data_IF_940857610902
#
_entry.id   IF_940857610902
#
_cell.length_a   1.000
_cell.length_b   1.000
_cell.length_c   1.000
_cell.angle_alpha   90.00
_cell.angle_beta   90.00
_cell.angle_gamma   90.00
#
_symmetry.space_group_name_H-M   'P 1'
#
loop_
_entity.id
_entity.type
_entity.pdbx_description
1 polymer ?
#
# COMPACT_ATOMS: atom_id res chain seq x y z
N UNK A 1 -2.89 17.53 29.55
CA UNK A 1 -2.02 16.60 28.50
C UNK A 1 -1.22 16.89 27.81
N UNK A 2 -0.01 17.07 27.87
CA UNK A 2 0.71 18.05 27.60
C UNK A 2 0.96 17.41 26.26
N UNK A 3 0.65 18.21 24.71
CA UNK A 3 0.96 18.09 23.50
C UNK A 3 3.16 18.17 23.65
N UNK A 4 3.21 16.91 23.05
CA UNK A 4 4.90 16.85 23.78
C UNK A 4 5.23 17.64 22.27
N UNK A 5 6.54 18.48 23.03
CA UNK A 5 6.89 19.29 21.71
C UNK A 5 8.04 18.78 20.59
N UNK A 6 7.07 18.01 20.07
CA UNK A 6 7.94 17.04 18.58
C UNK A 6 7.08 17.74 17.08
N UNK A 7 8.08 18.27 16.44
CA UNK A 7 7.88 18.77 15.51
C UNK A 7 6.42 18.37 14.57
N UNK A 8 5.94 16.92 14.54
CA UNK A 8 5.10 16.61 13.72
C UNK A 8 3.70 16.26 14.65
N UNK A 9 2.53 16.88 14.70
CA UNK A 9 1.62 16.32 14.62
C UNK A 9 0.66 16.52 13.76
N UNK A 10 -0.80 16.49 14.42
CA UNK A 10 -2.11 16.25 13.44
C UNK A 10 -1.86 17.18 12.18
N UNK A 11 -1.70 18.45 12.62
CA UNK A 11 -2.16 19.72 11.32
C UNK A 11 -0.47 19.93 11.12
N UNK A 12 0.35 19.54 11.24
CA UNK A 12 1.47 19.95 10.38
C UNK A 12 1.55 18.91 9.00
N UNK A 13 1.28 17.37 9.57
CA UNK A 13 1.32 16.35 8.89
C UNK A 13 -0.13 16.45 7.55
N UNK A 14 -1.15 16.96 8.15
CA UNK A 14 -1.94 17.18 7.12
C UNK A 14 -1.43 18.07 5.89
N UNK A 15 -0.43 19.45 6.74
CA UNK A 15 -0.04 20.39 5.99
C UNK A 15 0.91 20.13 4.74
N UNK A 16 1.96 19.04 5.30
CA UNK A 16 3.16 18.33 4.34
C UNK A 16 2.32 17.55 3.49
N UNK A 17 1.24 16.79 3.85
CA UNK A 17 0.69 15.92 2.77
C UNK A 17 -0.19 17.45 1.51
N UNK A 18 -0.86 18.33 2.13
CA UNK A 18 -1.32 18.81 0.95
C UNK A 18 -0.67 19.89 0.37
N UNK A 19 0.39 20.38 1.12
CA UNK A 19 1.86 21.03 0.21
C UNK A 19 2.35 19.48 -0.68
N UNK A 20 2.88 18.61 -0.59
CA UNK A 20 3.20 17.29 -1.20
C UNK A 20 2.29 17.18 -2.20
N UNK A 21 1.22 16.83 -2.54
CA UNK A 21 0.10 17.48 -3.77
C UNK A 21 0.21 18.37 -4.08
N UNK A 22 0.02 19.44 -3.53
CA UNK A 22 0.04 20.74 -4.63
C UNK A 22 1.39 20.59 -5.56
N UNK A 23 2.67 19.96 -4.97
CA UNK A 23 3.89 19.98 -5.39
C UNK A 23 3.98 19.49 -6.61
N UNK A 24 3.42 17.89 -6.57
CA UNK A 24 3.35 16.68 -7.66
C UNK A 24 1.85 17.44 -8.60
N UNK A 25 0.96 18.25 -7.97
CA UNK A 25 -0.08 18.22 -9.32
C UNK A 25 0.76 19.92 -10.09
N UNK A 26 1.71 20.50 -9.51
CA UNK A 26 1.87 21.99 -10.14
C UNK A 26 3.38 20.97 -11.26
N UNK A 27 4.04 20.33 -10.53
CA UNK A 27 5.22 19.38 -11.26
C UNK A 27 4.28 18.53 -13.06
N UNK A 28 2.95 18.05 -12.21
CA UNK A 28 2.55 16.65 -13.22
C UNK A 28 2.10 17.88 -14.79
N UNK A 29 1.39 19.15 -13.90
CA UNK A 29 0.84 20.31 -15.47
C UNK A 29 2.00 20.79 -16.12
N UNK A 30 2.88 21.42 -15.69
CA UNK A 30 3.99 22.35 -15.82
C UNK A 30 5.05 21.32 -16.85
N UNK A 31 5.45 19.50 -16.62
CA UNK A 31 6.21 18.95 -16.93
C UNK A 31 5.18 18.00 -18.53
N UNK A 32 3.90 18.32 -17.88
CA UNK A 32 2.73 17.71 -18.89
C UNK A 32 3.08 15.82 -19.61
N UNK A 33 3.28 15.30 -18.61
CA UNK A 33 3.72 13.89 -19.32
C UNK A 33 2.50 13.07 -20.21
N UNK A 34 1.37 13.94 -20.32
CA UNK A 34 0.90 13.39 -21.77
C UNK A 34 1.42 14.11 -23.09
N UNK A 35 2.33 14.85 -23.04
CA UNK A 35 2.80 15.75 -24.25
C UNK A 35 3.95 14.63 -24.72
N UNK A 36 4.59 15.27 -25.51
CA UNK A 36 5.58 15.03 -26.57
C UNK A 36 7.21 15.14 -25.96
N UNK A 37 6.88 16.32 -24.83
CA UNK A 37 8.49 17.18 -24.37
C UNK A 37 8.90 16.58 -23.19
N UNK A 38 8.57 15.45 -22.65
CA UNK A 38 9.20 14.53 -21.85
C UNK A 38 10.06 13.44 -22.10
N UNK A 39 9.76 12.70 -23.51
CA UNK A 39 10.31 11.47 -24.73
C UNK A 39 9.66 10.43 -24.52
N UNK A 40 10.85 9.83 -24.22
CA UNK A 40 9.87 8.41 -24.66
C UNK A 40 9.43 7.63 -23.19
N UNK A 41 8.76 6.67 -23.15
CA UNK A 41 8.56 5.81 -22.11
C UNK A 41 9.69 5.39 -21.06
N UNK A 42 9.64 5.64 -20.21
CA UNK A 42 10.76 5.70 -18.97
C UNK A 42 11.80 6.71 -18.63
N UNK A 43 11.66 7.70 -19.60
CA UNK A 43 13.18 8.61 -19.93
C UNK A 43 13.23 8.85 -18.34
N UNK A 44 14.24 9.55 -18.37
CA UNK A 44 14.81 10.34 -17.00
C UNK A 44 13.62 11.74 -16.35
N UNK A 45 13.44 12.39 -17.12
CA UNK A 45 12.25 13.34 -17.20
C UNK A 45 10.62 12.33 -16.15
N UNK A 46 10.79 11.34 -16.54
CA UNK A 46 9.69 10.65 -16.37
C UNK A 46 9.97 9.95 -15.15
N UNK A 47 10.73 9.58 -14.83
CA UNK A 47 11.12 9.11 -13.84
C UNK A 47 11.52 10.38 -13.01
N UNK A 48 12.16 11.42 -12.82
CA UNK A 48 11.94 12.36 -12.14
C UNK A 48 10.19 12.55 -11.59
N UNK A 49 9.49 13.03 -12.64
CA UNK A 49 8.12 13.24 -11.83
C UNK A 49 7.10 12.30 -11.25
N UNK A 50 7.97 10.56 -11.33
CA UNK A 50 7.59 9.79 -10.51
C UNK A 50 8.31 10.02 -9.06
N UNK A 51 9.28 10.29 -8.87
CA UNK A 51 10.45 10.71 -7.88
C UNK A 51 9.41 11.70 -6.77
N UNK A 52 8.80 13.01 -8.24
CA UNK A 52 7.89 14.26 -7.33
C UNK A 52 7.19 13.37 -6.91
N UNK A 53 6.62 12.60 -7.56
CA UNK A 53 4.56 11.68 -6.87
C UNK A 53 5.33 10.95 -5.72
N UNK A 54 6.25 10.26 -5.47
CA UNK A 54 6.29 9.30 -4.43
C UNK A 54 6.98 10.08 -3.50
N UNK A 55 7.66 10.95 -3.30
CA UNK A 55 8.38 11.18 -2.26
C UNK A 55 8.03 13.02 -2.05
N UNK A 56 7.09 13.34 -2.70
CA UNK A 56 6.67 15.20 -2.25
C UNK A 56 5.20 14.87 -2.26
N UNK A 57 4.32 13.87 -2.34
CA UNK A 57 2.92 13.15 -1.93
C UNK A 57 2.78 11.85 -1.16
N UNK A 58 3.27 11.12 -2.00
CA UNK A 58 2.81 9.71 -1.29
C UNK A 58 3.46 9.05 0.19
N UNK A 59 4.84 9.71 -0.12
CA UNK A 59 5.35 9.43 1.62
C UNK A 59 4.68 10.38 2.37
N UNK A 60 4.43 11.65 2.29
CA UNK A 60 3.54 12.39 3.14
C UNK A 60 2.22 11.76 3.74
N UNK A 61 1.90 11.55 2.30
CA UNK A 61 0.33 10.79 2.70
C UNK A 61 0.84 9.70 3.72
N UNK A 62 1.44 8.34 3.11
CA UNK A 62 1.83 7.31 4.00
C UNK A 62 1.89 7.71 5.30
N UNK A 63 2.77 8.51 5.58
CA UNK A 63 3.13 8.93 6.82
C UNK A 63 1.94 9.63 7.51
N UNK A 64 1.11 10.27 7.34
CA UNK A 64 0.26 11.37 8.28
C UNK A 64 -1.09 9.88 8.15
N UNK A 65 -0.49 9.12 7.67
CA UNK A 65 -1.91 7.78 8.18
C UNK A 65 -1.12 7.20 9.18
N UNK A 66 0.15 6.91 8.95
CA UNK A 66 1.11 5.99 10.02
C UNK A 66 0.77 6.69 11.35
N UNK A 67 0.90 7.97 11.15
CA UNK A 67 0.67 8.38 12.42
C UNK A 67 -0.52 8.73 12.75
N UNK A 68 -1.39 8.90 11.89
CA UNK A 68 -3.50 8.54 12.43
C UNK A 68 -3.12 7.13 13.26
N UNK A 69 -2.57 6.39 12.64
CA UNK A 69 -2.59 4.75 13.63
C UNK A 69 -2.09 4.64 14.49
N UNK A 70 -0.67 5.42 14.32
CA UNK A 70 0.31 5.48 16.12
C UNK A 70 -0.35 6.00 16.98
N UNK A 71 -1.51 6.68 16.91
CA UNK A 71 -2.26 7.45 18.08
C UNK A 71 -3.24 6.53 18.62
N UNK A 72 -3.24 5.11 18.01
CA UNK A 72 -4.06 3.99 18.51
C UNK A 72 -3.52 2.91 19.68
N UNK A 73 -3.04 3.37 20.68
CA UNK A 73 -2.21 2.10 21.18
C UNK A 73 -3.03 0.57 21.30
N UNK A 74 -4.00 0.98 21.20
CA UNK A 74 -4.73 -0.83 21.08
C UNK A 74 -4.85 -1.53 20.01
N UNK A 75 -4.75 -0.47 18.65
CA UNK A 75 -4.04 -1.16 17.54
C UNK A 75 -2.62 -1.27 17.08
N UNK A 76 -2.02 -0.74 17.88
CA UNK A 76 -0.39 -1.15 17.95
C UNK A 76 0.19 -2.67 18.58
N UNK A 77 -1.39 -2.80 19.39
CA UNK A 77 -0.92 -4.41 20.19
C UNK A 77 -1.44 -5.49 19.71
N UNK A 78 -0.43 -6.47 20.02
CA UNK A 78 -0.92 -7.49 19.09
C UNK A 78 -2.07 -8.02 19.84
N UNK A 79 -3.27 -8.70 19.08
CA UNK A 79 -4.89 -8.48 19.06
C UNK A 79 -4.63 -9.49 20.19
N UNK A 80 -5.85 -9.03 21.06
CA UNK A 80 -6.21 -9.60 22.66
C UNK A 80 -5.10 -8.91 23.24
N UNK A 81 -3.90 -8.40 23.07
CA UNK A 81 -3.03 -8.34 24.21
C UNK A 81 -3.17 -6.76 24.77
N UNK A 82 -3.72 -5.86 24.26
CA UNK A 82 -4.05 -4.53 24.76
C UNK A 82 -4.87 -4.56 26.32
N UNK A 83 -4.36 -3.74 26.98
CA UNK A 83 -4.49 -3.42 28.42
C UNK A 83 -4.90 -2.02 28.33
N UNK A 84 -6.08 -1.76 29.10
CA UNK A 84 -5.98 0.16 28.98
C UNK A 84 -5.21 0.75 29.47
N UNK A 85 -4.78 1.70 29.16
CA UNK A 85 -3.52 2.36 29.72
C UNK A 85 -2.21 2.42 29.10
N UNK A 86 -2.11 0.99 28.56
CA UNK A 86 -0.86 0.50 28.30
C UNK A 86 0.05 1.76 27.28
N UNK A 87 1.05 1.48 27.15
CA UNK A 87 1.82 2.37 26.17
C UNK A 87 2.14 1.06 25.47
N UNK A 88 2.02 1.61 23.93
CA UNK A 88 2.35 0.48 23.28
C UNK A 88 3.49 1.46 22.44
N UNK A 89 4.88 0.85 22.24
CA UNK A 89 5.86 1.44 21.02
C UNK A 89 5.45 1.39 19.90
N UNK A 90 5.63 2.21 18.55
CA UNK A 90 5.30 2.27 17.43
C UNK A 90 6.06 1.20 16.75
N UNK A 91 6.91 0.62 17.28
CA UNK A 91 8.21 0.07 16.87
C UNK A 91 8.56 -1.08 17.94
N UNK A 92 7.53 -1.79 18.67
CA UNK A 92 7.79 -2.75 19.13
C UNK A 92 7.86 -4.38 18.60
N UNK A 93 8.84 -5.27 19.84
CA UNK A 93 9.15 -6.31 18.81
C UNK A 93 8.54 -7.04 18.02
N UNK A 94 7.11 -6.87 18.83
CA UNK A 94 5.79 -7.62 17.66
C UNK A 94 5.92 -6.65 16.50
N UNK A 95 6.20 -5.90 16.39
CA UNK A 95 5.88 -4.66 14.83
C UNK A 95 7.05 -4.87 14.18
N UNK A 96 8.13 -5.09 14.60
CA UNK A 96 9.44 -5.62 14.08
C UNK A 96 9.46 -6.78 13.32
N UNK A 97 9.33 -7.71 14.18
CA UNK A 97 8.76 -9.32 13.63
C UNK A 97 7.45 -9.18 12.43
N UNK A 98 6.70 -8.83 12.83
CA UNK A 98 5.43 -8.70 11.94
C UNK A 98 6.13 -8.03 10.50
N UNK A 99 6.59 -6.86 10.56
CA UNK A 99 7.80 -6.46 9.58
C UNK A 99 8.15 -7.16 8.73
N UNK A 100 9.32 -8.04 9.42
CA UNK A 100 10.34 -9.19 8.87
C UNK A 100 9.53 -10.13 7.98
N UNK A 101 8.42 -10.88 8.81
CA UNK A 101 7.56 -11.83 7.96
C UNK A 101 7.02 -10.88 6.86
N UNK A 102 5.83 -10.26 6.81
CA UNK A 102 5.72 -9.57 6.18
C UNK A 102 6.04 -9.19 5.01
N UNK A 103 7.20 -8.96 4.81
CA UNK A 103 8.41 -8.06 3.94
C UNK A 103 9.03 -9.86 3.12
N UNK A 104 9.81 -10.49 4.12
CA UNK A 104 9.71 -12.12 3.62
C UNK A 104 8.93 -12.66 2.65
N UNK A 105 7.49 -12.76 3.14
CA UNK A 105 6.26 -13.00 2.39
C UNK A 105 6.19 -12.44 1.43
N UNK A 106 6.52 -11.30 1.25
CA UNK A 106 5.67 -10.21 0.27
C UNK A 106 6.73 -10.41 -0.36
N UNK A 107 7.94 -10.39 -0.46
CA UNK A 107 9.12 -11.03 -0.92
C UNK A 107 8.75 -12.13 -2.21
N UNK A 108 8.83 -13.32 -1.19
CA UNK A 108 8.30 -14.64 -1.98
C UNK A 108 7.50 -14.49 -2.92
N UNK A 109 5.96 -13.93 -2.61
CA UNK A 109 4.96 -13.46 -3.70
C UNK A 109 5.55 -12.71 -4.89
N UNK A 110 6.65 -12.03 -4.65
CA UNK A 110 7.27 -11.96 -6.05
C UNK A 110 7.59 -12.37 -7.55
N UNK A 111 7.14 -14.00 -6.92
CA UNK A 111 7.58 -14.77 -8.10
C UNK A 111 5.58 -15.24 -9.00
N UNK A 112 4.48 -15.15 -8.08
CA UNK A 112 3.26 -14.94 -8.31
C UNK A 112 3.21 -13.69 -9.69
N UNK A 113 3.67 -12.86 -10.14
CA UNK A 113 3.96 -11.91 -10.78
C UNK A 113 3.43 -12.45 -12.26
N UNK A 114 4.78 -13.42 -11.99
CA UNK A 114 5.19 -14.08 -13.73
C UNK A 114 4.06 -14.53 -14.07
N UNK A 115 3.30 -15.18 -13.43
CA UNK A 115 1.56 -15.53 -13.60
C UNK A 115 0.86 -14.99 -14.38
N UNK A 116 0.63 -13.49 -13.80
CA UNK A 116 0.13 -12.70 -14.00
C UNK A 116 -1.26 -12.82 -12.88
N UNK A 117 -0.82 -12.88 -11.43
CA UNK A 117 -1.41 -13.24 -10.32
C UNK A 117 -1.15 -12.31 -9.37
N UNK A 118 -1.74 -11.37 -8.45
CA UNK A 118 -1.29 -10.27 -7.67
C UNK A 118 -1.19 -10.90 -6.64
N UNK A 119 -0.59 -11.97 -6.02
CA UNK A 119 -0.17 -12.55 -4.92
C UNK A 119 0.30 -11.60 -3.97
N UNK A 120 0.98 -10.50 -4.07
CA UNK A 120 1.62 -9.79 -3.02
C UNK A 120 0.42 -8.59 -2.85
N UNK A 121 -0.31 -8.13 -3.68
CA UNK A 121 -1.57 -7.34 -3.02
C UNK A 121 -2.39 -8.41 -2.39
N UNK A 122 -2.22 -9.34 -2.37
CA UNK A 122 -3.18 -10.15 -1.54
C UNK A 122 -2.69 -10.61 0.30
N UNK A 123 -1.10 -10.75 -0.16
CA UNK A 123 -0.21 -10.72 1.21
C UNK A 123 -0.34 -9.32 1.93
N UNK A 124 0.08 -8.28 0.97
CA UNK A 124 -0.52 -7.15 1.87
C UNK A 124 -1.73 -6.59 2.53
N UNK A 125 -2.55 -7.14 2.17
CA UNK A 125 -4.06 -6.91 2.14
C UNK A 125 -3.77 -7.33 3.61
N UNK A 126 -3.73 -9.01 3.39
CA UNK A 126 -3.64 -9.41 4.90
C UNK A 126 -2.88 -9.07 5.90
N UNK A 127 -1.71 -8.38 5.91
CA UNK A 127 -0.92 -7.66 7.02
C UNK A 127 -1.88 -6.40 7.55
N UNK A 128 -2.14 -5.83 6.19
CA UNK A 128 -3.42 -4.52 6.22
C UNK A 128 -4.51 -4.69 7.40
N UNK A 129 -5.03 -5.79 7.31
CA UNK A 129 -5.87 -6.13 8.27
C UNK A 129 -5.77 -6.84 9.53
N UNK A 130 -4.76 -7.80 9.11
CA UNK A 130 -3.82 -8.29 10.47
C UNK A 130 -2.82 -7.16 11.51
N UNK A 131 -2.18 -6.38 10.88
CA UNK A 131 -1.30 -5.60 11.90
C UNK A 131 -1.36 -4.10 11.35
N UNK A 132 -2.10 -4.08 10.47
CA UNK A 132 -2.06 -2.38 10.36
C UNK A 132 -1.23 -1.68 9.33
N UNK A 133 -1.94 -0.20 9.15
CA UNK A 133 -0.78 0.60 8.18
C UNK A 133 0.73 0.32 8.26
N UNK A 134 1.38 0.53 10.01
CA UNK A 134 2.70 0.98 9.90
C UNK A 134 3.24 -0.58 9.70
N UNK A 135 3.17 -1.51 9.83
CA UNK A 135 3.57 -3.06 9.62
C UNK A 135 3.84 -3.42 7.82
N UNK A 136 2.27 -2.81 7.16
CA UNK A 136 2.28 -3.50 6.23
C UNK A 136 2.96 -1.76 5.35
N UNK A 137 3.13 -0.75 5.48
CA UNK A 137 3.99 0.13 4.66
C UNK A 137 5.54 -0.35 4.77
N UNK A 138 5.79 -0.91 6.33
CA UNK A 138 7.73 -1.13 6.05
C UNK A 138 7.55 -2.60 5.56
N UNK A 139 6.78 -3.72 6.32
CA UNK A 139 6.41 -5.10 5.42
C UNK A 139 6.38 -5.03 3.58
N UNK A 140 5.88 -4.17 2.85
CA UNK A 140 6.06 -4.08 1.81
C UNK A 140 7.37 -3.48 1.24
N UNK A 141 7.74 -2.16 1.92
CA UNK A 141 8.70 -1.70 1.65
C UNK A 141 10.02 -2.93 1.11
N UNK A 142 10.41 -3.48 2.53
CA UNK A 142 11.52 -4.11 2.62
C UNK A 142 11.49 -5.29 1.58
N UNK A 143 9.88 -5.75 2.00
CA UNK A 143 10.17 -7.37 0.93
C UNK A 143 9.91 -6.96 -0.67
N UNK A 144 9.65 -5.63 -1.41
CA UNK A 144 9.65 -5.60 -2.45
C UNK A 144 10.71 -4.60 -2.92
N UNK A 145 11.79 -4.52 -2.26
CA UNK A 145 13.11 -4.33 -2.31
C UNK A 145 13.94 -5.28 -2.25
N UNK A 146 13.59 -6.99 -1.54
CA UNK A 146 14.44 -8.11 -1.69
C UNK A 146 13.88 -8.48 -3.15
N UNK A 147 12.42 -8.17 -3.20
CA UNK A 147 11.93 -9.25 -4.51
C UNK A 147 12.64 -8.74 -5.47
N UNK A 148 12.65 -7.48 -5.64
CA UNK A 148 13.39 -6.81 -7.16
C UNK A 148 14.51 -6.68 -7.57
N UNK A 149 15.30 -6.84 -6.21
CA UNK A 149 16.96 -6.97 -6.00
C UNK A 149 17.27 -8.55 -6.44
N UNK A 150 16.50 -9.46 -5.42
CA UNK A 150 17.30 -11.24 -5.34
C UNK A 150 16.07 -11.82 -5.78
N UNK A 151 15.39 -11.44 -6.05
CA UNK A 151 13.93 -12.78 -6.63
C UNK A 151 13.79 -12.90 -8.52
N UNK A 152 13.05 -11.61 -8.57
CA UNK A 152 13.06 -11.33 -10.09
C UNK A 152 13.66 -10.07 -10.27
N UNK A 153 14.72 -9.88 -10.19
CA UNK A 153 15.78 -8.74 -10.49
C UNK A 153 15.08 -7.60 -11.76
N UNK A 154 14.95 -6.88 -11.20
CA UNK A 154 14.28 -5.85 -12.73
C UNK A 154 15.42 -5.27 -13.68
N UNK A 155 17.12 -5.40 -13.62
CA UNK A 155 17.78 -5.54 -14.43
C UNK A 155 18.13 -6.55 -15.29
N UNK A 156 17.29 -8.03 -15.09
CA UNK A 156 16.76 -8.99 -15.46
C UNK A 156 15.80 -9.18 -17.12
N UNK A 157 15.30 -8.20 -17.30
CA UNK A 157 14.43 -7.84 -18.15
C UNK A 157 14.79 -6.74 -19.31
N UNK A 158 15.77 -6.60 -19.38
CA UNK A 158 16.59 -5.81 -20.19
C UNK A 158 15.68 -4.39 -20.36
N UNK A 159 14.95 -3.90 -19.13
CA UNK A 159 14.38 -2.38 -18.99
C UNK A 159 15.40 -2.14 -18.14
N UNK A 160 16.45 -0.92 -18.73
CA UNK A 160 17.20 -0.05 -18.14
C UNK A 160 16.77 1.29 -17.06
N UNK A 161 15.61 1.35 -17.19
CA UNK A 161 14.95 2.30 -16.06
C UNK A 161 14.11 1.36 -14.36
N UNK A 162 14.12 -0.15 -14.78
CA UNK A 162 13.52 -0.47 -13.69
C UNK A 162 14.65 -0.49 -11.98
N UNK A 163 15.62 -0.49 -12.23
CA UNK A 163 16.45 0.10 -11.15
C UNK A 163 16.05 1.43 -10.51
N UNK A 164 16.16 2.22 -11.25
CA UNK A 164 15.58 3.77 -10.86
C UNK A 164 14.32 4.19 -10.64
N UNK A 165 13.58 3.48 -11.25
CA UNK A 165 11.89 3.48 -10.65
C UNK A 165 11.51 2.75 -9.55
N UNK A 166 12.21 1.48 -9.23
CA UNK A 166 12.36 0.39 -7.79
C UNK A 166 11.91 1.49 -6.95
N UNK A 167 12.45 2.31 -6.49
CA UNK A 167 12.03 3.15 -5.06
C UNK A 167 11.01 3.59 -5.24
N UNK A 168 11.31 4.28 -6.12
CA UNK A 168 9.58 5.77 -6.22
C UNK A 168 8.04 4.25 -6.38
N UNK A 169 8.22 3.30 -6.74
CA UNK A 169 6.91 2.35 -7.12
C UNK A 169 6.62 1.74 -5.98
N UNK A 170 7.94 1.20 -5.07
CA UNK A 170 7.87 0.94 -3.73
C UNK A 170 7.07 1.58 -3.02
N UNK A 171 7.51 3.10 -2.47
CA UNK A 171 7.36 3.77 -1.60
C UNK A 171 5.53 4.16 -2.19
N UNK A 172 5.12 4.41 -3.48
CA UNK A 172 3.53 4.78 -3.87
C UNK A 172 3.07 3.41 -3.15
N UNK A 173 3.32 2.29 -3.59
CA UNK A 173 2.62 1.26 -3.29
C UNK A 173 2.41 0.87 -1.59
N UNK A 174 3.71 1.00 -0.75
CA UNK A 174 3.72 1.21 0.62
C UNK A 174 2.57 2.27 1.38
N UNK A 175 2.88 3.25 0.96
CA UNK A 175 2.23 4.79 1.18
C UNK A 175 0.35 4.28 1.24
N UNK A 176 -0.09 3.33 -0.22
CA UNK A 176 -1.49 2.92 -0.56
C UNK A 176 -1.44 1.94 1.01
N UNK A 177 -1.08 1.05 1.43
CA UNK A 177 -1.48 -0.26 2.30
C UNK A 177 -1.25 0.66 3.74
N UNK A 178 -0.39 1.85 3.93
CA UNK A 178 -0.26 2.55 5.31
C UNK A 178 -1.74 3.23 5.20
N UNK A 179 -2.28 3.79 4.57
CA UNK A 179 -4.32 4.18 4.37
C UNK A 179 -4.50 3.09 4.35
N UNK A 180 -4.92 2.21 3.98
CA UNK A 180 -5.47 1.00 4.00
C UNK A 180 -5.55 0.41 5.23
N UNK A 181 -4.43 -0.08 5.75
CA UNK A 181 -4.45 -0.49 7.27
C UNK A 181 -5.16 0.55 8.28
N UNK A 182 -5.03 1.51 7.77
CA UNK A 182 -5.76 2.84 8.84
C UNK A 182 -7.19 2.91 8.75
N UNK A 183 -7.46 2.30 7.52
CA UNK A 183 -9.62 2.38 7.29
C UNK A 183 -9.61 1.48 7.75
N UNK A 184 -8.96 0.14 7.27
CA UNK A 184 -9.44 -0.79 7.74
C UNK A 184 -9.46 -0.96 8.90
N UNK A 185 -9.09 -0.98 10.02
CA UNK A 185 -9.11 -0.63 11.48
C UNK A 185 -9.84 0.20 12.17
N UNK A 186 -10.10 1.32 11.49
CA UNK A 186 -11.07 2.46 11.58
C UNK A 186 -12.26 1.61 11.45
N UNK A 187 -12.86 1.11 10.52
CA UNK A 187 -14.04 0.85 10.25
C UNK A 187 -14.64 -0.59 10.55
N UNK A 188 -13.65 -1.43 10.28
CA UNK A 188 -14.17 -2.94 10.57
C UNK A 188 -13.52 -3.61 12.16
N UNK A 189 -12.04 -3.00 12.35
CA UNK A 189 -11.35 -3.27 13.91
C UNK A 189 -12.82 -2.71 14.98
N UNK A 190 -12.78 -0.91 14.57
CA UNK A 190 -13.26 -0.16 15.54
C UNK A 190 -15.14 -0.16 15.09
N UNK A 191 -15.52 -1.21 14.62
CA UNK A 191 -16.92 -1.37 14.26
C UNK A 191 -17.89 -1.41 15.43
N UNK A 192 -17.78 -2.16 16.51
CA UNK A 192 -18.50 -2.15 17.45
C UNK A 192 -19.83 -3.37 17.36
N UNK A 193 -20.50 -2.98 17.11
CA UNK A 193 -21.38 -3.47 16.73
C UNK A 193 -22.18 -3.76 15.61
N UNK A 194 -21.96 -2.60 14.86
CA UNK A 194 -21.95 -2.58 13.30
C UNK A 194 -21.54 -3.89 12.61
N UNK A 195 -22.46 -4.28 11.22
CA UNK A 195 -22.48 -5.29 10.65
C UNK A 195 -21.24 -5.52 10.29
N UNK A 196 -20.52 -6.50 10.04
CA UNK A 196 -19.20 -6.64 9.14
C UNK A 196 -19.08 -6.36 7.81
N UNK A 197 -20.19 -7.01 7.25
CA UNK A 197 -19.72 -6.61 5.39
C UNK A 197 -19.83 -5.44 5.21
N UNK A 198 -20.75 -4.80 6.10
CA UNK A 198 -21.34 -2.95 5.44
C UNK A 198 -19.74 -2.33 6.19
N UNK A 199 -19.06 -2.58 7.17
CA UNK A 199 -18.13 -1.88 7.47
C UNK A 199 -16.93 -2.52 6.61
N UNK A 200 -17.09 -3.73 6.27
CA UNK A 200 -15.57 -4.37 5.21
C UNK A 200 -15.94 -3.56 3.61
N UNK A 201 -17.30 -3.55 3.54
CA UNK A 201 -17.47 -2.48 1.79
C UNK A 201 -16.76 -1.26 2.09
N UNK A 202 -17.30 -0.66 2.72
CA UNK A 202 -16.37 0.69 3.18
C UNK A 202 -15.30 0.73 3.29
N UNK A 203 -14.51 0.07 4.19
CA UNK A 203 -13.29 0.01 4.21
C UNK A 203 -13.08 -0.29 2.72
N UNK A 204 -13.37 -0.65 2.03
CA UNK A 204 -12.96 -1.74 1.01
C UNK A 204 -13.28 -0.30 -0.54
N UNK A 205 -14.17 0.06 -0.14
CA UNK A 205 -14.71 1.32 -1.17
C UNK A 205 -13.84 2.49 -0.81
N UNK A 206 -13.31 2.86 0.16
CA UNK A 206 -12.42 4.02 1.04
C UNK A 206 -11.25 3.89 0.02
N UNK A 207 -10.40 2.49 0.72
CA UNK A 207 -9.11 2.15 0.31
C UNK A 207 -8.74 1.68 -1.12
N UNK A 208 -9.49 0.94 -1.75
CA UNK A 208 -9.14 0.59 -3.07
C UNK A 208 -9.39 1.37 -4.49
N UNK A 209 -9.96 2.69 -4.52
CA UNK A 209 -9.85 3.41 -4.88
C UNK A 209 -8.75 4.07 -5.29
N UNK A 210 -7.89 4.55 -3.71
CA UNK A 210 -6.73 4.86 -3.81
C UNK A 210 -5.61 4.13 -4.11
N UNK A 211 -5.67 2.87 -4.03
CA UNK A 211 -4.94 1.75 -4.65
C UNK A 211 -5.07 1.76 -6.16
N UNK A 212 -6.02 1.60 -6.75
CA UNK A 212 -5.90 1.49 -8.15
C UNK A 212 -5.72 3.08 -8.82
N UNK A 213 -6.14 3.97 -8.18
CA UNK A 213 -6.18 5.51 -9.23
C UNK A 213 -4.43 5.74 -9.03
N UNK A 214 -3.67 5.12 -7.92
CA UNK A 214 -2.02 5.30 -7.70
C UNK A 214 -1.61 4.57 -8.85
N UNK A 215 -1.68 3.42 -8.60
CA UNK A 215 -1.43 2.71 -9.53
C UNK A 215 -1.36 3.10 -11.31
N UNK A 216 -2.74 3.09 -11.52
CA UNK A 216 -3.39 4.34 -12.80
C UNK A 216 -2.47 5.18 -13.16
N UNK A 217 -2.42 6.10 -11.83
CA UNK A 217 -1.52 7.48 -12.53
C UNK A 217 0.39 6.78 -12.79
N UNK A 218 0.38 5.92 -12.37
CA UNK A 218 2.18 6.08 -12.54
C UNK A 218 2.00 4.92 -14.04
N UNK A 219 0.91 4.62 -14.98
CA UNK A 219 0.91 4.52 -16.22
C UNK A 219 1.04 5.37 -17.15
N UNK A 220 0.52 6.72 -16.43
CA UNK A 220 0.11 8.19 -17.45
C UNK A 220 1.52 9.00 -17.03
N UNK A 221 2.18 8.70 -15.91
CA UNK A 221 3.35 9.30 -15.73
C UNK A 221 5.06 8.60 -16.37
N UNK A 222 4.86 7.29 -16.53
CA UNK A 222 5.89 6.91 -17.04
C UNK A 222 6.05 6.20 -18.35
N UNK A 223 4.69 6.45 -19.27
CA UNK A 223 4.53 5.71 -20.73
C UNK A 223 4.25 7.33 -21.42
N UNK A 224 4.92 7.12 -22.79
CA UNK A 224 4.35 8.55 -23.77
C UNK A 224 2.52 8.15 -23.61
N UNK A 225 1.74 9.27 -24.26
CA UNK A 225 0.31 9.11 -23.89
C UNK A 225 -0.23 7.63 -24.70
N UNK A 226 0.34 7.72 -25.85
CA UNK A 226 -0.21 6.11 -26.49
C UNK A 226 -0.01 5.18 -26.24
N UNK A 227 1.43 5.08 -25.25
CA UNK A 227 2.21 3.53 -24.68
C UNK A 227 1.23 3.75 -23.02
N UNK A 228 0.87 4.43 -22.87
CA UNK A 228 -0.10 4.56 -21.57
C UNK A 228 -1.55 4.29 -22.07
N UNK A 229 -2.39 4.66 -23.49
CA UNK A 229 -3.32 4.11 -23.24
C UNK A 229 -3.46 2.95 -23.79
N UNK A 230 -2.44 2.09 -24.41
CA UNK A 230 -2.68 0.55 -24.55
C UNK A 230 -2.10 0.16 -23.33
N UNK A 231 -1.32 0.51 -22.45
CA UNK A 231 -1.18 -0.47 -21.22
C UNK A 231 -2.73 0.16 -20.46
N UNK A 232 -3.49 0.66 -20.06
CA UNK A 232 -4.55 0.69 -19.33
C UNK A 232 -5.42 0.36 -19.70
N UNK A 233 -5.74 0.33 -21.41
CA UNK A 233 -6.36 -0.62 -21.58
C UNK A 233 -6.36 -2.01 -21.63
N UNK A 234 -5.13 -2.88 -21.76
CA UNK A 234 -5.01 -3.82 -21.58
C UNK A 234 -5.24 -4.49 -20.33
N UNK A 235 -4.67 -3.44 -19.40
CA UNK A 235 -4.52 -4.53 -17.56
C UNK A 235 -6.11 -3.78 -17.15
N UNK A 236 -6.88 -2.58 -17.50
CA UNK A 236 -8.13 -2.28 -16.83
C UNK A 236 -9.29 -3.06 -17.48
N UNK A 237 -9.31 -3.07 -19.05
CA UNK A 237 -10.47 -2.70 -19.72
C UNK A 237 -10.39 -4.21 -20.73
N UNK A 238 -9.50 -4.82 -21.40
CA UNK A 238 -9.20 -5.95 -22.11
C UNK A 238 -9.56 -7.41 -21.64
N UNK A 239 -10.52 -8.13 -21.54
CA UNK A 239 -10.43 -9.24 -21.23
C UNK A 239 -9.31 -10.00 -21.83
N UNK A 240 -7.96 -11.04 -20.80
CA UNK A 240 -7.54 -11.86 -21.71
C UNK A 240 -5.65 -11.03 -22.00
N UNK A 241 -5.86 -9.42 -21.92
CA UNK A 241 -4.44 -8.99 -21.87
C UNK A 241 -3.82 -9.18 -20.60
N UNK A 242 -3.07 -10.31 -20.43
CA UNK A 242 -2.22 -10.21 -19.27
C UNK A 242 -2.57 -11.13 -18.05
N UNK A 243 -3.92 -11.65 -17.97
CA UNK A 243 -4.03 -13.02 -16.95
C UNK A 243 -4.09 -13.91 -17.19
N UNK A 244 -4.14 -14.77 -16.47
CA UNK A 244 -4.46 -16.59 -15.74
C UNK A 244 -6.31 -16.51 -16.21
N UNK A 245 -6.81 -15.84 -16.00
CA UNK A 245 -8.62 -15.73 -16.34
C UNK A 245 -9.47 -15.35 -16.83
N UNK A 246 -8.68 -14.63 -18.07
CA UNK A 246 -9.40 -13.80 -18.78
C UNK A 246 -10.16 -12.32 -18.58
N UNK A 247 -9.66 -12.21 -17.02
CA UNK A 247 -10.22 -11.00 -16.53
C UNK A 247 -8.89 -10.00 -16.38
N UNK A 248 -9.13 -8.68 -16.40
CA UNK A 248 -8.04 -7.47 -16.07
C UNK A 248 -7.26 -7.94 -15.17
N UNK A 249 -5.97 -7.05 -15.20
CA UNK A 249 -5.19 -7.57 -13.65
C UNK A 249 -6.20 -7.08 -12.63
N UNK A 250 -5.97 -5.51 -12.93
CA UNK A 250 -6.51 -4.68 -12.17
C UNK A 250 -8.01 -5.06 -10.98
N UNK A 251 -8.77 -5.48 -12.07
CA UNK A 251 -10.11 -5.96 -11.49
C UNK A 251 -9.67 -6.93 -11.09
N UNK A 252 -8.75 -8.13 -10.99
CA UNK A 252 -8.56 -9.40 -10.46
C UNK A 252 -7.85 -9.24 -9.11
N UNK A 253 -6.80 -8.64 -8.86
CA UNK A 253 -6.51 -7.71 -8.12
C UNK A 253 -7.32 -7.01 -7.39
N UNK A 254 -8.02 -6.06 -7.15
CA UNK A 254 -8.99 -5.13 -6.42
C UNK A 254 -9.87 -5.95 -5.71
N UNK A 255 -10.46 -6.95 -6.91
CA UNK A 255 -12.20 -7.88 -6.29
C UNK A 255 -11.80 -9.28 -5.57
N UNK A 256 -10.20 -9.49 -6.05
CA UNK A 256 -10.20 -11.01 -5.63
C UNK A 256 -9.43 -10.88 -4.72
N UNK A 257 -7.71 -10.71 -5.33
CA UNK A 257 -6.62 -10.91 -4.59
C UNK A 257 -6.66 -9.86 -2.92
N UNK A 258 -7.06 -8.31 -3.25
CA UNK A 258 -7.17 -7.28 -2.11
C UNK A 258 -8.34 -8.15 -1.67
N UNK A 259 -9.55 -8.71 -1.86
CA UNK A 259 -10.44 -8.56 -0.34
C UNK A 259 -10.27 -10.05 0.09
N UNK A 260 -9.44 -11.06 -0.52
CA UNK A 260 -9.15 -12.48 -0.21
C UNK A 260 -7.95 -12.66 0.67
N UNK A 261 -7.24 -11.35 0.59
CA UNK A 261 -6.41 -10.61 1.72
C UNK A 261 -6.98 -10.18 2.90
N UNK A 262 -7.56 -9.34 2.74
CA UNK A 262 -8.40 -8.80 4.27
C UNK A 262 -8.81 -9.96 4.72
N UNK A 263 -9.75 -10.43 3.86
CA UNK A 263 -10.63 -11.74 4.92
C UNK A 263 -10.41 -12.80 5.62
N UNK A 264 -8.33 -12.57 5.26
CA UNK A 264 -7.56 -14.00 5.42
C UNK A 264 -6.64 -13.24 6.60
N UNK A 265 -6.83 -12.02 6.43
CA UNK A 265 -5.86 -11.60 7.59
C UNK A 265 -7.14 -10.93 9.27
N UNK A 266 -8.34 -10.71 8.30
CA UNK A 266 -9.26 -10.78 9.62
C UNK A 266 -9.40 -11.99 10.32
N UNK A 267 -9.73 -13.04 9.51
CA UNK A 267 -9.88 -14.17 10.17
C UNK A 267 -8.40 -14.52 11.14
N UNK A 268 -7.62 -14.53 10.89
CA UNK A 268 -6.46 -14.85 11.74
C UNK A 268 -6.40 -13.74 12.88
N UNK A 269 -6.88 -12.73 12.42
CA UNK A 269 -6.75 -11.72 14.25
C UNK A 269 -7.76 -12.40 15.00
N UNK A 270 -9.23 -12.71 14.12
CA UNK A 270 -9.88 -12.96 15.10
C UNK A 270 -9.71 -14.46 15.88
N UNK A 271 -8.93 -14.86 15.32
CA UNK A 271 -8.69 -16.65 16.00
C UNK A 271 -7.64 -16.25 17.57
N UNK A 272 -6.67 -14.93 16.90
CA UNK A 272 -5.66 -14.93 17.93
C UNK A 272 -6.52 -14.29 18.81
N UNK A 273 -7.59 -13.59 19.10
CA UNK A 273 -8.57 -13.26 20.01
C UNK A 273 -9.36 -14.23 20.89
N UNK A 274 -10.01 -14.83 20.20
CA UNK A 274 -10.40 -15.97 20.23
C UNK A 274 -10.54 -17.19 20.57
N UNK A 275 -8.51 -17.83 20.56
CA UNK A 275 -7.79 -18.84 21.16
C UNK A 275 -7.40 -18.44 22.80
N UNK A 276 -8.13 -17.65 22.95
CA UNK A 276 -7.71 -16.45 24.55
C UNK A 276 -8.78 -17.15 25.72
N UNK A 277 -10.31 -17.15 24.55
CA UNK A 277 -11.67 -16.86 25.22
C UNK A 277 -12.05 -18.47 26.13
N UNK A 278 -11.27 -19.69 25.40
CA UNK A 278 -11.34 -20.78 25.77
C UNK A 278 -10.25 -21.25 26.72
N UNK A 279 -9.19 -20.43 26.85
CA UNK A 279 -8.19 -20.98 28.09
C UNK A 279 -8.39 -20.20 29.08
N UNK A 280 -9.86 -19.43 29.29
CA UNK A 280 -9.86 -18.89 30.31
C UNK A 280 -11.65 -19.80 31.22
N UNK A 281 -11.36 -21.14 30.82
CA UNK A 281 -12.33 -21.56 31.61
C UNK A 281 -11.98 -23.09 32.71
#
# INVERSE_FOLDING_TARGET
>A
MNESKGFYNERSGLIIMLVGLAIFILAFLIMNPLGTGMGVSESPQRIVLLYIFAFAFCLPFGAYWMYKFARRPDWLAMAGRYIQGMKVAVFSPYSLVAIGIVGALFAAAGLGDLGGIDLQAMIIAASASLFGGIVSFFGLFVGQIIARVLINPVWVGGVSAGALSLLPYTLIDASIWAYFGWVYFRFVHDRGDKPFWRQFFIAWILGEPVHQIWWMMTYWIMNTREAAILAVLNDWVIPGAGTFFGIPYWWLSGIVFVPVGLLAGEAARRAMTSGRGQTKA
#
